data_IF_876117443675
#
_entry.id   IF_876117443675
#
_cell.length_a   1.000
_cell.length_b   1.000
_cell.length_c   1.000
_cell.angle_alpha   90.00
_cell.angle_beta   90.00
_cell.angle_gamma   90.00
#
_symmetry.space_group_name_H-M   'P 1'
#
loop_
_entity.id
_entity.type
_entity.pdbx_description
1 polymer ?
#
# COMPACT_ATOMS: atom_id res chain seq x y z
N UNK A 1 6.86 4.33 -31.98
CA UNK A 1 6.63 5.63 -31.77
C UNK A 1 6.40 5.61 -30.27
N UNK A 2 7.04 6.57 -29.08
CA UNK A 2 7.13 6.65 -28.13
C UNK A 2 6.31 8.48 -28.08
N UNK A 3 5.05 8.00 -27.48
CA UNK A 3 3.82 9.29 -27.51
C UNK A 3 4.97 9.94 -26.36
N UNK A 4 5.27 11.41 -26.67
CA UNK A 4 5.78 12.26 -25.69
C UNK A 4 4.85 12.09 -24.79
N UNK A 5 4.90 11.43 -23.67
CA UNK A 5 4.03 11.96 -22.00
C UNK A 5 3.89 13.48 -21.89
N UNK A 6 2.68 13.70 -21.69
CA UNK A 6 2.44 15.58 -21.16
C UNK A 6 3.28 15.87 -20.08
N UNK A 7 4.17 14.97 -19.74
CA UNK A 7 4.96 15.07 -18.32
C UNK A 7 5.89 16.17 -18.61
N UNK A 8 6.33 16.79 -17.58
CA UNK A 8 7.66 17.80 -17.29
C UNK A 8 8.79 16.97 -17.95
N UNK A 9 9.25 17.99 -18.99
CA UNK A 9 10.58 16.72 -19.50
C UNK A 9 12.08 17.09 -18.97
N UNK A 10 12.16 18.15 -17.82
CA UNK A 10 13.14 17.79 -17.15
C UNK A 10 12.53 17.87 -15.69
N UNK A 11 12.45 15.94 -14.94
CA UNK A 11 12.60 16.17 -13.68
C UNK A 11 13.86 15.68 -12.92
N UNK A 12 14.45 16.37 -12.16
CA UNK A 12 15.36 15.88 -11.66
C UNK A 12 14.76 14.89 -10.32
N UNK A 13 15.26 13.74 -10.01
CA UNK A 13 14.73 12.81 -9.19
C UNK A 13 14.92 13.07 -7.75
N UNK A 14 16.54 13.83 -7.89
CA UNK A 14 17.26 13.35 -6.46
C UNK A 14 16.91 14.68 -5.99
N UNK A 15 16.23 16.03 -6.20
CA UNK A 15 16.12 17.20 -5.91
C UNK A 15 15.10 17.21 -5.10
N UNK A 16 15.28 17.83 -4.06
CA UNK A 16 14.62 17.95 -3.18
C UNK A 16 12.93 18.78 -3.48
N UNK A 17 12.15 18.13 -2.75
CA UNK A 17 10.69 19.26 -2.92
C UNK A 17 10.29 20.19 -2.53
N UNK A 18 10.06 21.77 -2.93
CA UNK A 18 9.75 22.49 -2.21
C UNK A 18 8.47 22.33 -1.44
N UNK A 19 7.74 21.65 -1.47
CA UNK A 19 6.25 21.57 -0.86
C UNK A 19 7.23 20.25 -0.02
N UNK A 20 6.79 20.31 0.92
CA UNK A 20 7.61 19.11 2.00
C UNK A 20 6.27 18.73 3.45
N UNK A 21 6.36 17.77 3.35
CA UNK A 21 5.24 16.97 4.44
C UNK A 21 5.57 17.44 6.11
N UNK A 22 6.48 17.74 6.19
CA UNK A 22 6.67 17.83 7.83
C UNK A 22 6.36 19.37 7.62
N UNK A 23 6.60 20.55 6.70
CA UNK A 23 5.91 21.72 6.35
C UNK A 23 4.19 21.70 6.74
N UNK A 24 3.29 20.98 5.85
CA UNK A 24 2.07 20.63 6.13
C UNK A 24 1.77 19.87 7.26
N UNK A 25 2.02 19.08 7.84
CA UNK A 25 1.92 18.54 9.10
C UNK A 25 1.90 19.61 10.07
N UNK A 26 3.11 20.76 10.03
CA UNK A 26 3.51 21.46 11.41
C UNK A 26 1.79 22.49 11.29
N UNK A 27 1.62 22.80 9.80
CA UNK A 27 0.45 23.99 9.69
C UNK A 27 -0.65 23.25 10.58
N UNK A 28 -1.09 22.35 9.81
CA UNK A 28 -1.91 21.51 10.34
C UNK A 28 -2.09 21.10 12.17
N UNK A 29 -1.38 20.96 12.26
CA UNK A 29 -1.35 20.86 13.96
C UNK A 29 -1.40 22.10 14.75
N UNK A 30 -1.13 23.39 13.91
CA UNK A 30 -1.05 24.70 14.60
C UNK A 30 -2.36 24.98 14.55
N UNK A 31 -3.09 24.45 12.92
CA UNK A 31 -4.75 24.67 12.62
C UNK A 31 -5.77 24.45 13.40
N UNK A 32 -5.20 23.01 13.78
CA UNK A 32 -6.39 22.02 14.58
C UNK A 32 -5.88 21.64 16.18
N UNK A 33 -5.33 22.90 16.43
CA UNK A 33 -4.41 22.48 18.07
C UNK A 33 -4.50 20.83 18.11
N UNK A 34 -3.43 20.38 17.44
CA UNK A 34 -3.55 18.91 17.68
C UNK A 34 -1.51 19.01 18.77
N UNK A 35 -1.62 17.72 19.19
CA UNK A 35 -0.25 17.38 20.00
C UNK A 35 1.01 17.36 18.56
N UNK A 36 2.56 17.78 19.18
CA UNK A 36 3.34 16.76 18.48
C UNK A 36 3.31 15.82 19.39
N UNK A 37 2.97 14.64 19.10
CA UNK A 37 3.24 13.72 19.30
C UNK A 37 3.16 12.29 17.60
N UNK A 38 4.70 11.72 18.32
CA UNK A 38 5.36 11.03 16.77
C UNK A 38 4.27 9.52 16.45
N UNK A 39 4.08 9.24 15.12
CA UNK A 39 3.00 8.10 15.42
C UNK A 39 3.71 6.92 15.72
N UNK A 40 3.77 5.65 16.00
CA UNK A 40 3.87 4.72 15.54
C UNK A 40 4.95 4.42 14.98
N UNK A 41 6.36 3.72 15.31
CA UNK A 41 7.10 3.41 14.06
C UNK A 41 6.77 2.45 13.17
N UNK A 42 5.83 1.41 13.37
CA UNK A 42 5.21 0.65 12.23
C UNK A 42 3.67 1.17 11.99
N UNK A 43 3.31 1.59 10.51
CA UNK A 43 2.33 1.85 10.21
C UNK A 43 1.80 1.18 9.22
N UNK A 44 0.33 0.79 9.07
CA UNK A 44 -0.47 0.14 8.55
C UNK A 44 -1.25 1.31 7.54
N UNK A 45 -1.00 1.11 5.96
CA UNK A 45 -2.15 1.64 5.16
C UNK A 45 -3.04 0.62 5.18
N UNK A 46 -4.50 1.03 5.31
CA UNK A 46 -5.34 -0.04 5.09
C UNK A 46 -6.52 0.62 4.03
N UNK A 47 -6.25 0.76 2.45
CA UNK A 47 -6.99 1.08 1.99
C UNK A 47 -8.72 0.73 1.72
N UNK A 48 -8.89 -0.37 2.06
CA UNK A 48 -10.38 -0.63 1.71
C UNK A 48 -10.71 -0.54 3.44
N UNK A 49 -10.19 -0.31 4.45
CA UNK A 49 -10.69 0.42 5.70
C UNK A 49 -11.52 -0.58 6.21
N UNK A 50 -11.38 -1.72 6.15
CA UNK A 50 -11.61 -2.91 6.95
C UNK A 50 -11.19 -3.00 8.40
N UNK A 51 -9.61 -2.87 8.67
CA UNK A 51 -8.72 -3.45 9.23
C UNK A 51 -9.08 -1.91 10.58
N UNK A 52 -9.08 -1.05 10.12
CA UNK A 52 -9.95 0.34 10.74
C UNK A 52 -11.26 0.54 11.67
N UNK A 53 -11.69 -0.21 10.37
CA UNK A 53 -13.58 -0.59 10.88
C UNK A 53 -13.45 -1.55 11.95
N UNK A 54 -12.74 -2.59 11.81
CA UNK A 54 -12.86 -3.61 13.05
C UNK A 54 -12.35 -3.19 14.27
N UNK A 55 -11.00 -2.20 14.58
CA UNK A 55 -10.43 -1.97 15.65
C UNK A 55 -11.33 -1.17 15.96
N UNK A 56 -12.25 -0.39 15.65
CA UNK A 56 -13.01 0.45 15.75
C UNK A 56 -14.01 -0.02 17.05
N UNK A 57 -15.03 -0.84 15.61
CA UNK A 57 -15.82 -1.86 16.64
C UNK A 57 -16.08 -3.01 17.79
N UNK A 58 -14.55 -3.58 17.70
CA UNK A 58 -14.42 -4.28 18.71
C UNK A 58 -13.36 -3.18 20.07
N UNK A 59 -13.15 -2.52 20.10
CA UNK A 59 -12.58 -1.67 21.24
C UNK A 59 -11.18 -1.79 21.18
N UNK A 60 -10.25 -2.54 19.78
CA UNK A 60 -9.44 -2.81 20.25
C UNK A 60 -8.41 -1.98 19.58
N UNK A 61 -8.55 -0.89 19.22
CA UNK A 61 -7.94 0.10 18.97
C UNK A 61 -8.38 1.62 19.35
N UNK A 62 -7.41 2.52 19.46
CA UNK A 62 -8.29 3.82 19.76
C UNK A 62 -7.64 4.84 18.34
N UNK A 63 -8.00 6.21 18.24
CA UNK A 63 -7.48 7.18 17.73
C UNK A 63 -6.34 7.54 17.91
N UNK A 64 -5.47 8.05 17.35
CA UNK A 64 -3.93 8.61 17.66
C UNK A 64 -4.49 10.36 17.48
N UNK A 65 -4.04 11.48 18.74
CA UNK A 65 -4.59 12.53 18.86
C UNK A 65 -3.91 13.28 18.04
N UNK A 66 -2.40 13.04 18.18
CA UNK A 66 -1.38 13.89 17.09
C UNK A 66 -1.25 13.39 15.55
N UNK A 67 -1.71 12.48 14.67
CA UNK A 67 -2.20 12.78 13.52
C UNK A 67 -2.62 14.01 12.91
N UNK A 68 -2.08 14.88 12.01
CA UNK A 68 -2.20 15.32 11.22
C UNK A 68 -2.48 15.77 10.07
N UNK A 69 -3.04 14.85 9.55
CA UNK A 69 -3.02 14.42 8.18
C UNK A 69 -4.70 15.17 8.13
N UNK A 70 -5.06 16.36 7.25
CA UNK A 70 -6.58 16.68 6.99
C UNK A 70 -7.24 15.44 6.35
N UNK A 71 -6.87 14.43 5.55
CA UNK A 71 -7.94 13.75 4.93
C UNK A 71 -8.30 12.59 5.47
N UNK A 72 -7.09 11.72 6.88
CA UNK A 72 -7.29 10.92 7.43
C UNK A 72 -7.57 10.56 8.88
N UNK A 73 -8.09 9.73 9.63
CA UNK A 73 -7.78 9.30 10.87
C UNK A 73 -6.63 8.68 10.88
N UNK A 74 -5.89 8.28 12.40
CA UNK A 74 -5.33 7.26 12.36
C UNK A 74 -5.70 6.91 13.88
N UNK A 75 -5.75 5.16 13.50
CA UNK A 75 -6.15 4.23 14.60
C UNK A 75 -4.83 3.54 15.28
N UNK A 76 -4.66 3.51 15.86
CA UNK A 76 -3.62 2.87 16.84
C UNK A 76 -4.09 1.54 17.98
N UNK A 77 -3.20 0.25 17.90
CA UNK A 77 -3.41 -0.91 18.57
C UNK A 77 -1.71 -1.36 18.81
N UNK A 78 -2.49 -2.34 19.97
CA UNK A 78 -0.90 -2.91 20.22
C UNK A 78 -0.89 -3.94 19.47
N UNK A 79 0.65 -4.49 18.98
CA UNK A 79 0.32 -6.29 17.60
C UNK A 79 1.20 -6.86 18.89
N UNK A 80 0.94 -7.89 19.58
CA UNK A 80 2.28 -8.59 20.27
C UNK A 80 3.55 -7.86 21.13
N UNK A 81 2.76 -6.60 22.14
CA UNK A 81 3.74 -5.67 22.37
C UNK A 81 4.25 -4.43 21.77
N UNK A 82 3.91 -4.45 20.41
CA UNK A 82 4.31 -3.27 19.74
C UNK A 82 2.99 -2.53 19.25
N UNK A 83 3.21 -1.05 19.36
CA UNK A 83 2.54 -0.10 18.67
C UNK A 83 2.21 -0.03 17.09
N UNK A 84 1.04 0.10 16.60
CA UNK A 84 1.12 -0.13 15.39
C UNK A 84 -0.25 0.75 14.81
N UNK A 85 0.75 1.88 14.34
CA UNK A 85 -0.47 2.94 13.74
C UNK A 85 -1.62 2.48 12.03
N UNK A 86 -2.64 2.44 12.04
CA UNK A 86 -3.50 2.34 11.09
C UNK A 86 -4.57 3.33 10.64
N UNK A 87 -3.88 3.31 9.24
CA UNK A 87 -4.58 4.77 8.44
C UNK A 87 -5.35 4.11 7.03
N UNK A 88 -6.53 4.71 7.11
CA UNK A 88 -7.56 3.52 6.78
C UNK A 88 -8.02 4.59 5.33
N UNK A 89 -8.36 3.96 4.27
CA UNK A 89 -9.24 4.07 3.03
C UNK A 89 -8.62 5.30 1.86
N UNK A 90 -6.69 5.60 2.15
CA UNK A 90 -5.62 5.57 1.36
C UNK A 90 -5.97 5.23 -0.03
N UNK A 91 -6.86 5.10 -0.74
CA UNK A 91 -7.22 4.26 -2.44
C UNK A 91 -6.01 4.82 -3.46
N UNK A 92 -5.57 4.48 -4.41
CA UNK A 92 -5.15 4.73 -5.49
C UNK A 92 -3.65 5.43 -4.79
N UNK A 93 -2.26 5.47 -6.21
CA UNK A 93 -1.47 5.62 -5.87
C UNK A 93 -1.41 6.86 -5.16
N UNK A 94 -1.61 7.92 -6.17
CA UNK A 94 -1.40 9.74 -5.41
C UNK A 94 -1.97 9.53 -3.85
N UNK A 95 -3.03 9.36 -3.13
CA UNK A 95 -3.12 9.30 -2.15
C UNK A 95 -2.59 8.37 -1.00
N UNK A 96 -2.29 7.03 -1.57
CA UNK A 96 -1.41 5.92 -0.57
C UNK A 96 0.07 6.61 -0.44
N UNK A 97 0.37 7.22 -1.27
CA UNK A 97 2.12 8.24 -1.36
C UNK A 97 2.06 9.35 -0.68
N UNK A 98 0.96 10.09 -0.48
CA UNK A 98 0.54 11.29 0.04
C UNK A 98 0.76 10.91 1.49
N UNK A 99 -0.34 10.03 1.93
CA UNK A 99 -0.18 9.71 3.44
C UNK A 99 1.17 8.96 4.02
N UNK A 100 1.77 7.99 2.62
CA UNK A 100 2.96 7.53 3.20
C UNK A 100 4.13 8.02 3.54
N UNK A 101 4.32 9.53 2.88
CA UNK A 101 5.23 10.55 3.05
C UNK A 101 4.61 11.04 4.01
N UNK A 102 3.28 11.23 4.56
CA UNK A 102 3.02 12.01 5.98
C UNK A 102 3.57 11.08 7.14
N UNK A 103 3.39 9.90 7.20
CA UNK A 103 3.78 8.53 7.84
C UNK A 103 5.12 9.02 8.29
N UNK A 104 5.76 8.88 7.78
CA UNK A 104 7.57 9.24 7.68
C UNK A 104 8.17 10.34 8.03
N UNK A 105 7.33 11.45 7.70
CA UNK A 105 7.52 12.84 8.54
C UNK A 105 7.14 13.16 9.65
N UNK A 106 6.22 11.76 10.03
CA UNK A 106 5.55 11.87 11.69
C UNK A 106 6.53 10.54 11.92
N UNK A 107 7.33 9.95 12.01
CA UNK A 107 8.46 8.90 12.79
C UNK A 107 8.15 7.73 12.73
N UNK A 108 7.47 7.20 11.57
CA UNK A 108 7.39 6.22 11.18
C UNK A 108 8.51 5.34 10.63
N UNK A 109 8.95 4.48 10.75
CA UNK A 109 10.09 3.74 10.42
C UNK A 109 9.70 2.35 9.31
N UNK A 110 8.30 1.98 9.02
CA UNK A 110 8.13 0.90 8.45
C UNK A 110 6.68 1.40 7.85
N UNK A 111 6.30 1.13 6.77
CA UNK A 111 4.76 1.27 6.44
C UNK A 111 5.08 0.15 5.37
N UNK A 112 3.44 -0.62 6.00
CA UNK A 112 2.93 -1.81 5.53
C UNK A 112 1.90 -1.49 5.09
N UNK A 113 1.04 -1.57 3.49
CA UNK A 113 0.04 -1.50 2.85
C UNK A 113 -0.42 -2.93 2.86
N UNK A 114 -1.90 -3.13 3.25
CA UNK A 114 -2.70 -4.42 3.12
C UNK A 114 -3.73 -3.77 2.18
N UNK A 115 -3.85 -4.26 0.99
CA UNK A 115 -4.78 -4.00 -0.08
C UNK A 115 -5.96 -5.03 -0.46
N UNK A 116 -6.82 -5.35 -0.68
CA UNK A 116 -7.53 -6.39 -1.01
C UNK A 116 -7.06 -6.42 -3.18
N UNK A 117 -7.03 -7.64 -3.86
CA UNK A 117 -6.41 -7.36 -5.05
C UNK A 117 -7.47 -8.32 -5.79
N UNK A 118 -7.45 -8.35 -6.70
CA UNK A 118 -8.55 -8.96 -8.44
C UNK A 118 -7.34 -9.92 -8.62
N UNK A 119 -7.35 -11.07 -8.48
CA UNK A 119 -6.84 -12.28 -9.10
C UNK A 119 -6.61 -13.06 -10.51
N UNK A 120 -5.66 -12.12 -10.79
CA UNK A 120 -5.37 -12.32 -12.75
C UNK A 120 -4.82 -13.69 -13.45
N UNK A 121 -4.42 -14.85 -12.54
CA UNK A 121 -3.63 -15.93 -12.49
C UNK A 121 -3.78 -16.63 -11.02
N UNK A 122 -4.79 -17.42 -11.64
CA UNK A 122 -4.65 -18.52 -9.52
C UNK A 122 -3.22 -19.02 -9.14
N UNK A 123 -2.74 -18.45 -8.36
CA UNK A 123 -1.72 -18.95 -7.69
C UNK A 123 -1.88 -20.33 -6.56
N UNK A 124 -3.10 -20.06 -5.70
CA UNK A 124 -3.75 -20.78 -5.19
C UNK A 124 -5.20 -20.41 -5.26
N UNK A 125 -5.83 -21.39 -3.99
CA UNK A 125 -7.32 -21.41 -3.86
C UNK A 125 -7.51 -20.27 -3.20
N UNK A 126 -8.28 -18.92 -3.35
CA UNK A 126 -8.36 -17.99 -2.15
C UNK A 126 -8.93 -18.38 -0.77
N UNK A 127 -9.04 -17.95 0.04
CA UNK A 127 -7.69 -16.87 0.22
C UNK A 127 -7.07 -17.45 0.53
N UNK A 128 -6.08 -16.02 -0.45
CA UNK A 128 -4.00 -15.94 0.17
C UNK A 128 -3.79 -14.78 0.05
N UNK A 129 -2.78 -14.51 0.67
CA UNK A 129 -2.35 -13.00 0.33
C UNK A 129 -0.69 -13.07 -0.88
N UNK A 130 -0.78 -12.36 -1.46
CA UNK A 130 0.77 -12.37 -2.27
C UNK A 130 1.61 -10.62 -1.52
N UNK A 131 2.80 -11.56 -1.34
CA UNK A 131 3.78 -10.56 -0.95
C UNK A 131 4.37 -9.93 -2.72
N UNK A 132 4.18 -9.13 -2.59
CA UNK A 132 4.01 -8.19 -3.94
C UNK A 132 5.81 -7.99 -4.01
N UNK A 133 6.26 -8.53 -5.06
CA UNK A 133 7.52 -8.28 -4.84
C UNK A 133 8.27 -7.52 -6.37
N UNK A 134 7.23 -6.89 -7.10
CA UNK A 134 7.10 -6.53 -8.36
C UNK A 134 6.07 -6.17 -8.33
N UNK A 135 5.93 -4.55 -8.95
CA UNK A 135 4.43 -3.95 -9.52
C UNK A 135 4.61 -3.35 -10.56
N UNK A 136 3.89 -3.71 -11.43
CA UNK A 136 3.68 -2.97 -12.86
C UNK A 136 3.47 -1.36 -12.81
N UNK A 137 3.76 -0.84 -13.26
CA UNK A 137 3.41 0.47 -12.99
C UNK A 137 2.78 1.28 -14.62
N UNK A 138 1.79 1.26 -14.26
CA UNK A 138 0.23 1.64 -14.94
C UNK A 138 -0.31 2.72 -14.04
N UNK A 139 0.26 3.33 -13.28
CA UNK A 139 -0.33 4.72 -12.69
C UNK A 139 0.69 6.09 -12.82
N UNK A 140 0.08 6.58 -12.58
CA UNK A 140 0.65 8.18 -12.96
C UNK A 140 2.13 8.84 -12.07
N UNK A 141 1.65 8.07 -10.74
CA UNK A 141 2.44 8.69 -9.53
C UNK A 141 3.64 8.35 -9.34
N UNK A 142 4.17 7.37 -9.59
CA UNK A 142 5.42 6.40 -9.45
C UNK A 142 6.28 7.00 -10.42
N UNK A 143 6.06 7.84 -11.56
CA UNK A 143 6.50 8.46 -12.41
C UNK A 143 7.19 9.90 -12.19
N UNK A 144 6.91 10.48 -10.60
CA UNK A 144 7.43 11.31 -10.54
C UNK A 144 8.69 11.19 -9.30
N UNK A 145 8.96 9.88 -9.26
CA UNK A 145 9.96 9.66 -8.20
C UNK A 145 10.57 8.99 -8.69
N UNK A 146 10.35 8.15 -9.73
CA UNK A 146 11.66 7.30 -10.49
C UNK A 146 11.32 7.53 -12.26
N UNK A 147 12.26 7.29 -12.44
CA UNK A 147 12.56 7.27 -14.44
C UNK A 147 11.46 6.35 -14.71
N UNK A 148 11.68 6.80 -16.09
CA UNK A 148 10.16 5.29 -16.84
C UNK A 148 11.02 4.49 -16.56
N UNK A 149 10.22 3.44 -16.19
CA UNK A 149 10.45 2.02 -16.19
C UNK A 149 9.48 1.26 -16.13
N UNK A 150 9.12 -0.20 -16.56
CA UNK A 150 7.97 -1.01 -16.59
C UNK A 150 7.73 -1.02 -14.97
N UNK A 151 8.68 -1.26 -14.15
CA UNK A 151 8.51 -1.72 -13.06
C UNK A 151 9.51 -1.56 -11.67
N UNK A 152 8.16 -1.11 -9.89
CA UNK A 152 9.26 -0.87 -9.33
C UNK A 152 9.23 -2.16 -8.32
N UNK A 153 9.61 -2.14 -7.48
CA UNK A 153 10.09 -3.65 -6.68
C UNK A 153 10.12 -3.32 -5.09
N UNK A 154 9.84 -3.98 -4.37
CA UNK A 154 10.24 -4.06 -2.44
C UNK A 154 11.51 -4.17 -2.79
N UNK A 155 12.03 -3.37 -1.58
CA UNK A 155 13.44 -3.40 -1.41
C UNK A 155 14.24 -4.88 -0.94
N UNK A 156 14.98 -4.97 -1.11
CA UNK A 156 15.41 -6.44 -1.14
C UNK A 156 16.40 -6.57 -0.02
N UNK A 157 16.73 -5.75 1.15
CA UNK A 157 16.76 -5.91 2.00
C UNK A 157 15.72 -6.52 3.13
N UNK A 158 14.42 -6.02 2.89
CA UNK A 158 12.88 -6.33 3.58
C UNK A 158 12.55 -7.36 3.00
N UNK A 159 12.83 -8.15 1.75
CA UNK A 159 12.04 -9.14 1.14
C UNK A 159 13.16 -10.14 1.73
N UNK A 160 14.38 -10.04 1.70
CA UNK A 160 15.33 -11.35 2.69
C UNK A 160 15.18 -11.35 4.12
N UNK A 161 14.39 -10.17 4.77
CA UNK A 161 13.72 -10.32 6.74
C UNK A 161 12.48 -11.51 6.48
N UNK A 162 11.60 -11.03 4.96
CA UNK A 162 10.16 -11.04 5.05
C UNK A 162 10.00 -12.95 5.15
N UNK A 163 10.67 -13.39 3.57
CA UNK A 163 10.02 -14.36 2.83
C UNK A 163 10.29 -15.81 4.00
N UNK A 164 11.54 -15.85 4.70
CA UNK A 164 11.42 -16.79 6.35
C UNK A 164 10.30 -16.46 7.18
N UNK A 165 9.93 -15.40 7.66
CA UNK A 165 8.87 -15.06 8.43
C UNK A 165 6.97 -15.32 7.86
N UNK A 166 6.91 -15.20 6.72
CA UNK A 166 5.33 -15.64 6.25
C UNK A 166 5.09 -16.78 6.09
N UNK A 167 6.57 -17.98 5.93
CA UNK A 167 6.43 -19.18 5.73
C UNK A 167 5.30 -19.92 7.01
N UNK A 168 5.19 -19.38 8.10
CA UNK A 168 4.93 -20.41 9.37
C UNK A 168 3.26 -19.42 9.39
N UNK A 169 2.84 -18.32 8.73
CA UNK A 169 1.20 -17.71 9.04
C UNK A 169 0.44 -19.28 8.87
N UNK A 170 -0.73 -18.58 9.11
CA UNK A 170 -1.98 -19.67 8.92
C UNK A 170 -2.41 -19.61 7.60
N UNK A 171 -2.59 -18.25 6.55
CA UNK A 171 -3.42 -18.27 5.73
C UNK A 171 -1.65 -17.73 4.49
N UNK A 172 -1.96 -18.90 3.45
CA UNK A 172 -0.49 -18.73 2.57
C UNK A 172 -0.37 -17.75 1.88
N UNK A 173 1.26 -16.87 1.98
CA UNK A 173 1.75 -16.16 1.27
C UNK A 173 2.73 -16.19 0.37
N UNK A 174 2.41 -15.57 -0.97
CA UNK A 174 3.01 -16.10 -1.75
C UNK A 174 4.03 -14.79 -2.65
N UNK A 175 5.29 -15.28 -2.99
CA UNK A 175 5.71 -14.15 -3.67
C UNK A 175 5.31 -13.66 -5.14
N UNK A 176 5.15 -12.54 -5.60
CA UNK A 176 4.48 -13.06 -6.90
C UNK A 176 4.54 -10.90 -7.42
N UNK A 177 4.36 -11.01 -8.59
CA UNK A 177 3.49 -9.45 -9.28
C UNK A 177 2.75 -9.26 -9.39
N UNK A 178 2.65 -8.02 -9.09
CA UNK A 178 0.92 -7.01 -9.02
C UNK A 178 0.98 -6.58 -10.58
N UNK A 179 -0.05 -6.18 -10.70
CA UNK A 179 -0.58 -5.09 -12.13
C UNK A 179 -1.19 -3.56 -11.01
N UNK A 180 -0.32 -2.66 -11.18
CA UNK A 180 -0.80 -1.51 -9.95
C UNK A 180 -1.33 -0.44 -11.52
N UNK A 181 -3.06 -0.40 -11.24
CA UNK A 181 -3.81 0.92 -12.12
C UNK A 181 -4.18 1.92 -11.55
N UNK A 182 -4.28 3.45 -12.11
CA UNK A 182 -5.16 4.21 -11.60
C UNK A 182 -6.56 4.26 -11.85
N UNK A 183 -6.80 3.04 -12.82
CA UNK A 183 -8.50 2.89 -13.37
C UNK A 183 -9.09 1.41 -13.23
N UNK A 184 -9.70 1.20 -12.46
CA UNK A 184 -9.63 -0.18 -11.98
C UNK A 184 -11.10 -0.82 -13.29
N UNK A 185 -11.76 0.52 -13.42
CA UNK A 185 -13.00 0.31 -14.48
C UNK A 185 -12.67 0.77 -15.92
N UNK A 186 -11.08 0.83 -15.71
CA UNK A 186 -10.43 0.49 -17.16
C UNK A 186 -9.69 -0.69 -17.23
N UNK A 187 -9.68 -1.62 -16.40
CA UNK A 187 -9.74 -3.28 -16.81
C UNK A 187 -9.86 -3.98 -18.13
N UNK A 188 -9.69 -3.52 -18.54
CA UNK A 188 -10.58 -3.91 -20.26
C UNK A 188 -9.63 -5.65 -20.21
N UNK A 189 -9.72 -6.65 -21.47
CA UNK A 189 -10.00 -7.91 -21.28
C UNK A 189 -8.46 -7.97 -22.04
N UNK A 190 -8.00 -6.83 -22.83
CA UNK A 190 -7.02 -6.86 -23.62
C UNK A 190 -5.58 -6.77 -22.34
N UNK A 191 -6.29 -5.27 -21.78
CA UNK A 191 -5.01 -4.80 -20.60
C UNK A 191 -4.53 -6.12 -19.74
N UNK A 192 -5.56 -6.79 -19.14
CA UNK A 192 -5.17 -7.86 -18.36
C UNK A 192 -4.87 -8.79 -19.19
N UNK A 193 -4.90 -9.51 -20.47
CA UNK A 193 -4.39 -10.50 -21.55
C UNK A 193 -2.56 -9.62 -21.48
N UNK A 194 -2.82 -8.50 -21.93
CA UNK A 194 -1.39 -7.90 -21.37
C UNK A 194 -0.53 -7.98 -20.24
N UNK A 195 -1.42 -7.96 -19.45
CA UNK A 195 -0.65 -7.58 -17.40
C UNK A 195 -0.36 -9.26 -17.64
N UNK A 196 -0.99 -10.01 -17.55
CA UNK A 196 -1.04 -11.92 -17.74
C UNK A 196 0.63 -11.84 -18.36
N UNK A 197 0.93 -11.37 -19.48
CA UNK A 197 1.73 -12.13 -20.60
C UNK A 197 3.20 -11.53 -19.79
N UNK A 198 3.27 -10.85 -19.40
CA UNK A 198 4.37 -9.70 -18.51
C UNK A 198 4.48 -10.40 -17.23
N UNK A 199 3.47 -10.86 -17.14
CA UNK A 199 3.98 -11.83 -15.58
C UNK A 199 3.38 -10.94 -14.06
N UNK A 200 2.25 -10.37 -14.31
CA UNK A 200 1.84 -9.89 -13.48
C UNK A 200 0.18 -10.96 -12.85
N UNK A 201 0.04 -11.52 -11.52
CA UNK A 201 -0.85 -12.45 -10.96
C UNK A 201 -2.13 -11.67 -10.75
N UNK A 202 -2.07 -10.68 -10.07
CA UNK A 202 -2.76 -9.89 -9.37
C UNK A 202 -3.28 -8.22 -9.90
N UNK A 203 -3.95 -7.62 -9.17
CA UNK A 203 -4.13 -6.06 -10.02
C UNK A 203 -4.65 -5.62 -8.45
N UNK A 204 -3.82 -4.34 -8.57
CA UNK A 204 -4.08 -3.53 -7.05
C UNK A 204 -4.19 -2.35 -7.58
N UNK A 205 -3.81 -1.27 -6.23
CA UNK A 205 -4.33 0.34 -7.14
C UNK A 205 -2.57 1.44 -6.32
N UNK A 206 -2.55 0.34 -5.67
CA UNK A 206 -1.07 1.52 -4.69
C UNK A 206 0.23 1.01 -4.48
N UNK A 207 0.95 -0.23 -5.02
CA UNK A 207 2.10 -0.81 -4.83
C UNK A 207 3.57 -0.44 -5.49
N UNK A 208 3.00 -0.21 -6.73
CA UNK A 208 3.98 0.80 -7.91
C UNK A 208 4.56 2.16 -7.34
N UNK A 209 3.34 2.81 -6.69
CA UNK A 209 4.07 4.05 -6.42
C UNK A 209 4.38 3.71 -5.10
N UNK A 210 4.52 3.40 -4.09
CA UNK A 210 4.49 2.85 -2.72
C UNK A 210 5.91 2.78 -3.07
N UNK A 211 6.54 1.70 -3.97
CA UNK A 211 7.99 1.44 -3.95
C UNK A 211 8.67 2.10 -4.68
N UNK A 212 8.25 2.77 -5.47
CA UNK A 212 8.96 3.90 -6.51
C UNK A 212 8.93 4.94 -5.59
N UNK A 213 8.21 5.33 -4.41
CA UNK A 213 8.58 6.22 -3.48
C UNK A 213 9.78 5.35 -2.50
N UNK A 214 9.23 4.19 -2.25
CA UNK A 214 10.66 3.50 -1.11
C UNK A 214 12.10 3.59 -1.82
N UNK A 215 12.21 3.58 -3.08
CA UNK A 215 13.33 3.12 -3.75
C UNK A 215 13.74 4.90 -3.90
N UNK A 216 13.10 5.80 -4.32
CA UNK A 216 13.59 7.10 -4.40
C UNK A 216 14.35 8.14 -2.89
N UNK A 217 13.85 7.74 -1.97
CA UNK A 217 13.83 8.26 -0.32
C UNK A 217 14.29 7.27 0.04
N UNK A 218 14.81 6.43 0.10
CA UNK A 218 15.25 5.04 0.95
C UNK A 218 14.26 4.52 2.13
N UNK A 219 13.22 4.34 2.08
CA UNK A 219 12.03 4.44 2.64
C UNK A 219 11.75 2.52 3.05
N UNK A 220 11.38 2.07 3.77
CA UNK A 220 10.75 1.04 4.12
C UNK A 220 9.83 0.58 3.69
N UNK A 221 9.31 0.27 2.68
CA UNK A 221 7.53 -0.27 2.39
C UNK A 221 7.92 -1.44 2.08
N UNK A 222 6.29 -1.79 1.97
CA UNK A 222 6.30 -3.28 2.09
C UNK A 222 4.83 -3.52 1.66
N UNK A 223 4.17 -3.83 0.41
CA UNK A 223 3.32 -4.13 -0.10
C UNK A 223 2.38 -5.60 -0.12
N UNK A 224 1.31 -5.71 0.44
CA UNK A 224 0.74 -7.41 0.34
C UNK A 224 -0.56 -6.93 -0.09
N UNK A 225 -1.26 -7.88 -1.03
CA UNK A 225 -2.21 -7.79 -1.36
C UNK A 225 -3.11 -9.16 -1.15
N UNK A 226 -4.44 -9.17 -0.74
CA UNK A 226 -5.05 -10.08 -0.16
C UNK A 226 -6.22 -10.70 -0.86
N UNK A 227 -6.26 -11.66 -1.49
CA UNK A 227 -6.76 -12.34 -2.66
C UNK A 227 -7.63 -13.21 -2.49
N UNK A 228 -9.13 -12.57 -2.31
CA UNK A 228 -10.23 -13.07 -1.38
C UNK A 228 -11.13 -13.65 -3.17
N UNK A 229 -11.23 -13.14 -4.34
CA UNK A 229 -12.03 -13.66 -5.22
C UNK A 229 -10.76 -13.33 -6.63
N UNK A 230 -11.65 -14.14 -7.43
CA UNK A 230 -11.30 -14.38 -9.10
C UNK A 230 -11.77 -13.43 -9.80
N UNK A 231 -11.06 -12.72 -10.37
CA UNK A 231 -11.45 -11.72 -11.49
C UNK A 231 -11.96 -12.71 -13.10
N UNK A 232 -11.34 -13.92 -12.82
CA UNK A 232 -11.25 -14.62 -14.38
C UNK A 232 -12.68 -15.42 -14.64
N UNK A 233 -14.24 -15.01 -13.29
CA UNK A 233 -15.03 -15.52 -13.95
C UNK A 233 -15.91 -14.27 -13.11
N UNK A 234 -16.30 -14.20 -14.74
CA UNK A 234 -17.47 -13.00 -14.56
C UNK A 234 -18.71 -13.15 -14.34
N UNK A 235 -19.18 -12.55 -13.25
CA UNK A 235 -20.77 -12.38 -13.20
C UNK A 235 -21.02 -12.60 -11.68
N UNK A 236 -20.04 -13.12 -10.37
CA UNK A 236 -20.40 -12.89 -9.37
C UNK A 236 -19.55 -12.30 -8.35
N UNK A 237 -19.76 -11.24 -7.83
CA UNK A 237 -18.80 -10.72 -6.67
C UNK A 237 -19.18 -11.00 -5.48
N UNK A 238 -18.35 -12.46 -5.31
CA UNK A 238 -18.87 -12.46 -3.85
C UNK A 238 -17.92 -11.88 -2.84
N UNK A 239 -18.65 -10.91 -2.47
CA UNK A 239 -17.94 -9.97 -0.99
C UNK A 239 -17.71 -11.07 0.10
N UNK A 240 -16.89 -12.15 -0.21
CA UNK A 240 -16.52 -12.95 0.79
C UNK A 240 -16.79 -12.45 2.42
N UNK A 241 -17.80 -12.61 3.43
CA UNK A 241 -17.57 -12.36 5.05
C UNK A 241 -17.03 -12.36 5.96
N UNK A 242 -15.46 -13.01 4.99
CA UNK A 242 -14.41 -13.22 5.83
C UNK A 242 -13.54 -12.38 6.16
N UNK A 243 -13.83 -10.95 6.69
CA UNK A 243 -12.42 -10.28 6.99
C UNK A 243 -11.65 -10.11 8.25
N UNK A 244 -11.90 -11.30 8.90
CA UNK A 244 -11.89 -11.65 10.23
C UNK A 244 -9.79 -12.08 10.08
N UNK A 245 -9.49 -12.51 9.09
CA UNK A 245 -7.98 -12.64 8.67
C UNK A 245 -7.25 -12.01 8.25
N UNK A 246 -7.39 -10.48 7.80
CA UNK A 246 -5.74 -9.78 8.11
C UNK A 246 -5.75 -9.39 9.13
N UNK A 247 -7.18 -9.34 10.24
CA UNK A 247 -6.11 -8.82 11.56
C UNK A 247 -5.38 -10.17 12.44
N UNK A 248 -5.77 -10.96 11.96
CA UNK A 248 -4.95 -12.40 12.33
C UNK A 248 -3.42 -12.57 11.67
N UNK A 249 -2.95 -11.87 10.78
CA UNK A 249 -2.05 -11.98 9.87
C UNK A 249 -0.87 -10.68 10.90
N UNK A 250 -1.37 -9.83 11.36
CA UNK A 250 -0.77 -8.70 12.02
C UNK A 250 -0.79 -9.39 13.85
N UNK A 251 -1.84 -10.31 13.81
CA UNK A 251 -1.75 -10.52 15.51
C UNK A 251 -1.04 -11.39 15.95
N UNK A 252 0.18 -12.27 14.85
CA UNK A 252 0.84 -13.25 15.25
C UNK A 252 2.22 -12.94 14.52
N UNK A 253 2.49 -12.47 13.99
CA UNK A 253 4.06 -11.65 13.83
C UNK A 253 4.99 -11.23 15.02
#
# INVERSE_FOLDING_TARGET
>A
MTADLPLPTSKDYTAESVFQPANLLREARRQRNLPDEPVPRVCLLDPDGDIAAHLASTGRGHRHTGWACYHTDMWVTDLAGTAVGVVARAVGAPFAVLVAEQLFASGADLVVSITSAGQLQPLADPPYFVLIDQALRDEGTSLHYLPPSPWSALPGHLKARLEPALHDLAEPVITARSWTTDAPYRETRAAIASAIEIGATCVEMEAAALYALAEARGLDIVCLAHITNTMAVWGTLHIAEEWSCCCTLLLYS
#
